data_IF_300825866557
#
_entry.id   IF_300825866557
#
_cell.length_a   1.000
_cell.length_b   1.000
_cell.length_c   1.000
_cell.angle_alpha   90.00
_cell.angle_beta   90.00
_cell.angle_gamma   90.00
#
_symmetry.space_group_name_H-M   'P 1'
#
loop_
_entity.id
_entity.type
_entity.pdbx_description
1 polymer ?
#
# COMPACT_ATOMS: atom_id res chain seq x y z
N UNK A 1 -1.82 -17.09 4.74
CA UNK A 1 -0.33 -16.03 4.67
C UNK A 1 -0.70 -14.97 5.71
N UNK A 2 -0.51 -14.48 6.38
CA UNK A 2 -0.54 -13.00 6.90
C UNK A 2 -0.08 -12.18 6.29
N UNK A 3 0.80 -12.20 5.89
CA UNK A 3 1.97 -11.35 4.90
C UNK A 3 1.34 -11.63 3.79
N UNK A 4 1.52 -10.66 2.58
CA UNK A 4 1.62 -10.68 1.06
C UNK A 4 2.38 -10.05 0.28
N UNK A 5 2.93 -9.87 -0.50
CA UNK A 5 3.69 -9.19 -1.34
C UNK A 5 2.83 -8.59 -2.12
N UNK A 6 2.91 -7.43 -2.69
CA UNK A 6 2.07 -6.98 -4.11
C UNK A 6 2.55 -5.36 -4.45
N UNK A 7 3.15 -5.84 -5.79
CA UNK A 7 3.86 -4.85 -6.58
C UNK A 7 3.05 -3.62 -7.09
N UNK A 8 3.20 -2.25 -6.53
CA UNK A 8 2.31 -1.23 -7.62
C UNK A 8 3.28 -0.46 -8.39
N UNK A 9 2.85 -0.28 -9.55
CA UNK A 9 3.17 1.15 -10.29
C UNK A 9 2.73 2.50 -10.22
N UNK A 10 3.59 3.95 -10.06
CA UNK A 10 3.36 5.01 -9.77
C UNK A 10 2.77 5.74 -11.05
N UNK A 11 1.69 6.24 -11.01
CA UNK A 11 0.88 6.70 -11.81
C UNK A 11 1.84 8.17 -12.19
N UNK A 12 1.60 9.20 -13.23
CA UNK A 12 2.41 10.42 -13.71
C UNK A 12 2.45 11.80 -12.55
N UNK A 13 1.77 11.41 -11.56
CA UNK A 13 1.58 12.19 -10.07
C UNK A 13 2.56 11.66 -9.13
N UNK A 14 3.27 10.48 -9.69
CA UNK A 14 3.84 9.62 -8.69
C UNK A 14 3.26 8.68 -7.10
N UNK A 15 2.09 8.71 -7.77
CA UNK A 15 0.93 7.68 -6.84
C UNK A 15 1.20 6.20 -6.98
N UNK A 16 0.85 5.73 -6.52
CA UNK A 16 0.63 4.51 -5.92
C UNK A 16 -1.14 4.05 -6.07
N UNK A 17 -1.95 5.24 -4.89
CA UNK A 17 -3.61 4.95 -5.37
C UNK A 17 -3.71 4.23 -3.91
N UNK A 18 -3.52 4.60 -3.20
CA UNK A 18 -3.69 4.23 -1.49
C UNK A 18 -3.84 4.92 -0.28
N UNK A 19 -4.64 4.95 0.50
CA UNK A 19 -4.62 6.25 1.78
C UNK A 19 -4.05 5.37 2.61
N UNK A 20 -3.34 5.49 3.43
CA UNK A 20 -2.79 5.34 4.48
C UNK A 20 -2.63 5.62 5.99
N UNK A 21 -2.67 5.43 7.18
CA UNK A 21 -2.76 6.20 8.81
C UNK A 21 -2.31 4.79 9.43
N UNK A 22 -1.36 5.74 10.72
CA UNK A 22 -1.07 5.09 11.51
C UNK A 22 -0.48 3.52 11.29
N UNK A 23 0.58 3.25 9.78
CA UNK A 23 0.68 2.50 9.06
C UNK A 23 -0.42 1.23 8.80
N UNK A 24 -1.40 1.68 8.67
CA UNK A 24 -2.75 0.90 8.17
C UNK A 24 -2.81 1.57 7.13
N UNK A 25 -3.53 0.42 5.91
CA UNK A 25 -3.67 1.08 5.17
C UNK A 25 -5.84 1.02 4.83
N UNK A 26 -6.24 2.73 4.95
CA UNK A 26 -7.60 2.75 5.09
C UNK A 26 -8.68 3.12 3.79
N UNK A 27 -8.08 3.63 2.84
CA UNK A 27 -8.64 2.91 1.41
C UNK A 27 -8.10 2.90 0.10
N UNK A 28 -8.68 3.15 -0.72
CA UNK A 28 -7.93 2.67 -2.46
C UNK A 28 -8.78 3.57 -2.97
N UNK A 29 -7.99 4.26 -4.01
CA UNK A 29 -8.16 5.39 -4.54
C UNK A 29 -8.56 4.77 -5.97
N UNK A 30 -10.03 4.55 -6.76
CA UNK A 30 -10.45 4.60 -6.99
C UNK A 30 -9.63 4.40 -8.87
N UNK A 31 -9.46 3.35 -9.90
CA UNK A 31 -8.70 3.36 -10.67
C UNK A 31 -6.72 3.67 -10.60
N UNK A 32 -6.85 3.47 -9.52
CA UNK A 32 -5.68 3.59 -9.20
C UNK A 32 -4.53 2.17 -9.17
N UNK A 33 -3.16 1.98 -9.18
CA UNK A 33 -2.51 0.71 -9.33
C UNK A 33 -2.78 -0.29 -7.85
N UNK A 34 -3.07 0.63 -6.75
CA UNK A 34 -3.42 -0.68 -5.87
C UNK A 34 -4.79 -0.87 -5.66
N UNK A 35 -5.61 -0.16 -6.48
CA UNK A 35 -7.33 -0.93 -6.54
C UNK A 35 -6.89 -2.00 -7.39
N UNK A 36 -6.45 -1.88 -8.59
CA UNK A 36 -5.88 -2.89 -9.65
C UNK A 36 -5.28 -4.34 -9.34
N UNK A 37 -4.48 -4.14 -8.45
CA UNK A 37 -3.70 -5.21 -7.97
C UNK A 37 -4.01 -5.52 -6.75
N UNK A 38 -5.82 -5.17 -6.38
CA UNK A 38 -6.01 -6.36 -4.96
C UNK A 38 -5.40 -5.97 -3.53
N UNK A 39 -5.10 -4.71 -3.53
CA UNK A 39 -4.59 -4.29 -2.19
C UNK A 39 -6.25 -4.10 -1.34
N UNK A 40 -5.53 -4.39 -0.28
CA UNK A 40 -6.68 -4.75 0.63
C UNK A 40 -6.24 -3.72 1.84
N UNK A 41 -7.79 -3.13 2.47
CA UNK A 41 -7.65 -2.18 3.77
C UNK A 41 -7.68 -2.72 4.60
N UNK A 42 -7.39 -2.01 5.96
CA UNK A 42 -7.31 -2.94 6.98
C UNK A 42 -6.49 -3.71 7.35
N UNK A 43 -5.03 -3.81 6.19
CA UNK A 43 -4.02 -4.41 6.10
C UNK A 43 -3.29 -3.14 6.78
N UNK A 44 -1.70 -3.56 7.56
CA UNK A 44 -0.59 -3.16 7.79
C UNK A 44 0.72 -3.17 6.57
N UNK A 45 1.14 -2.06 6.57
CA UNK A 45 2.72 -2.21 5.64
C UNK A 45 3.65 -2.82 6.35
N UNK A 46 4.17 -3.83 6.08
CA UNK A 46 5.42 -4.72 7.09
C UNK A 46 7.15 -4.09 6.31
N UNK A 47 6.57 -3.76 5.09
CA UNK A 47 8.01 -3.30 4.16
C UNK A 47 7.24 -2.96 3.15
N UNK A 48 8.67 -1.80 2.88
CA UNK A 48 8.38 -0.94 0.97
C UNK A 48 9.59 -1.29 0.87
N UNK A 49 9.75 -1.83 -0.80
CA UNK A 49 11.21 -1.98 -1.68
C UNK A 49 12.28 -2.49 -0.59
N UNK A 50 12.03 -3.48 -0.04
CA UNK A 50 13.38 -4.37 0.39
C UNK A 50 13.88 -3.48 2.26
N UNK A 51 12.76 -2.53 2.31
CA UNK A 51 12.48 -1.66 3.47
C UNK A 51 11.70 -1.88 4.90
N UNK A 52 11.90 -2.33 6.07
CA UNK A 52 11.28 -2.20 7.18
C UNK A 52 10.50 -1.30 7.60
N UNK A 53 9.15 -0.83 7.22
CA UNK A 53 8.32 0.01 7.84
C UNK A 53 7.81 0.37 9.60
N UNK A 54 7.46 -1.03 9.65
CA UNK A 54 7.19 -1.14 11.43
C UNK A 54 7.71 -0.01 12.22
N UNK A 55 6.40 0.89 12.64
CA UNK A 55 7.42 1.15 13.22
C UNK A 55 7.52 3.07 13.41
N UNK A 56 7.84 2.80 12.13
CA UNK A 56 8.00 4.15 11.38
C UNK A 56 6.91 5.18 11.75
N UNK A 57 7.14 6.36 12.37
CA UNK A 57 6.22 7.85 12.55
C UNK A 57 5.94 8.71 11.26
#
# INVERSE_FOLDING_TARGET
PFQRTVTLQKDSAGHVGFIYKRGQITSLVRDGSAARNGLLTNHYLCEINGQNVIGLK
#
